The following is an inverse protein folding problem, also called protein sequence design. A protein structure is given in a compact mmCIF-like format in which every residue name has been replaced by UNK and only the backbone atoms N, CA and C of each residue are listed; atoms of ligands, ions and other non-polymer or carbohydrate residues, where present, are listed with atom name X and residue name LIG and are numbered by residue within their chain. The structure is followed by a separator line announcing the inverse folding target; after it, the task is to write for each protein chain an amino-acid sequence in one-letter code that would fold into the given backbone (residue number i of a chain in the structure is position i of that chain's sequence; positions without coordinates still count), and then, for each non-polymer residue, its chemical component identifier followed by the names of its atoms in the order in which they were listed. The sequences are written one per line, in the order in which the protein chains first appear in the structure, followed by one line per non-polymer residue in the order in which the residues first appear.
data_IF_578519125304
#
_entry.id   IF_578519125304
#
_cell.length_a   1.000
_cell.length_b   1.000
_cell.length_c   1.000
_cell.angle_alpha   90.00
_cell.angle_beta   90.00
_cell.angle_gamma   90.00
#
_symmetry.space_group_name_H-M   'P 1'
#
loop_
_entity.id
_entity.type
_entity.pdbx_description
1 polymer ?
#
# COMPACT_ATOMS: atom_id res chain seq x y z
N UNK A 1 6.10 -6.05 -4.85
CA UNK A 1 7.21 -6.19 -3.84
C UNK A 1 8.71 -6.18 -5.05
N UNK A 2 9.32 -5.35 -4.52
CA UNK A 2 10.34 -5.32 -5.48
C UNK A 2 11.89 -5.45 -4.56
N UNK A 3 13.26 -5.59 -5.28
CA UNK A 3 14.47 -6.13 -5.15
C UNK A 3 14.77 -4.65 -3.39
N UNK A 4 14.51 -3.85 -3.48
CA UNK A 4 14.04 -3.34 -2.47
C UNK A 4 13.50 -3.30 -1.00
N UNK A 5 12.19 -3.73 -1.04
CA UNK A 5 11.31 -4.31 -0.33
C UNK A 5 11.98 -5.83 0.34
N UNK A 6 11.98 -6.34 -0.54
CA UNK A 6 13.12 -8.08 -0.03
C UNK A 6 14.48 -7.51 0.44
N UNK A 7 15.05 -6.97 0.38
CA UNK A 7 16.29 -6.19 0.72
C UNK A 7 16.12 -6.11 2.50
N UNK A 8 14.76 -5.30 2.62
CA UNK A 8 14.30 -4.85 3.82
C UNK A 8 13.93 -6.24 4.83
N UNK A 9 13.01 -6.98 4.03
CA UNK A 9 12.21 -8.14 4.49
C UNK A 9 13.75 -9.39 5.13
N UNK A 10 14.88 -9.26 3.89
CA UNK A 10 15.93 -10.13 4.28
C UNK A 10 16.86 -9.60 5.88
N UNK A 11 16.71 -8.41 6.08
CA UNK A 11 17.35 -7.45 7.20
C UNK A 11 16.44 -8.38 8.24
N UNK A 12 15.32 -8.48 8.39
CA UNK A 12 14.29 -8.99 9.48
C UNK A 12 14.03 -10.75 9.54
N UNK A 13 14.63 -10.63 8.71
CA UNK A 13 14.97 -12.81 8.56
C UNK A 13 13.87 -13.00 7.81
N UNK A 14 12.60 -12.29 7.21
CA UNK A 14 10.96 -12.19 6.73
C UNK A 14 10.87 -12.73 5.18
N UNK A 15 12.30 -12.78 4.79
CA UNK A 15 12.26 -12.67 3.14
C UNK A 15 11.44 -14.25 2.47
N UNK A 16 12.09 -15.15 3.20
CA UNK A 16 11.22 -16.40 2.67
C UNK A 16 9.92 -16.67 3.32
N UNK A 17 9.05 -16.25 4.15
CA UNK A 17 8.10 -16.16 4.35
C UNK A 17 6.87 -15.43 3.75
N UNK A 18 7.66 -14.09 3.28
CA UNK A 18 6.94 -12.86 2.03
C UNK A 18 7.13 -13.49 0.84
N UNK A 19 7.92 -14.61 0.39
CA UNK A 19 8.15 -15.03 -1.10
C UNK A 19 7.00 -15.92 -0.91
N UNK A 20 6.49 -17.03 0.02
CA UNK A 20 5.35 -17.80 -0.05
C UNK A 20 4.18 -17.65 -0.18
N UNK A 21 3.86 -15.85 0.01
CA UNK A 21 2.97 -15.45 0.18
C UNK A 21 2.56 -14.18 -1.19
N UNK A 22 3.89 -14.61 -2.22
CA UNK A 22 4.02 -13.56 -3.22
C UNK A 22 3.92 -14.52 -4.84
N UNK A 23 2.66 -13.34 -5.91
CA UNK A 23 3.54 -14.41 -7.21
C UNK A 23 3.71 -13.78 -7.94
N UNK A 24 4.89 -14.16 -8.79
CA UNK A 24 6.01 -13.49 -9.36
C UNK A 24 5.55 -13.25 -10.80
N UNK A 25 5.88 -12.44 -10.94
CA UNK A 25 5.11 -11.36 -12.00
C UNK A 25 6.38 -11.00 -13.02
N UNK A 26 6.54 -11.51 -14.29
CA UNK A 26 7.50 -11.73 -15.36
C UNK A 26 7.56 -10.29 -16.41
N UNK A 27 6.67 -9.93 -16.31
CA UNK A 27 6.35 -8.18 -17.46
C UNK A 27 5.24 -7.78 -16.94
N UNK A 28 5.24 -6.63 -17.83
CA UNK A 28 3.77 -6.17 -17.83
C UNK A 28 3.16 -6.67 -19.25
N UNK A 29 1.51 -6.41 -19.12
CA UNK A 29 0.92 -6.93 -20.06
C UNK A 29 0.17 -5.38 -20.28
N UNK A 30 0.59 -5.14 -21.33
CA UNK A 30 -0.45 -3.82 -21.81
C UNK A 30 -1.64 -3.98 -22.70
N UNK A 31 -2.67 -3.81 -22.56
CA UNK A 31 -4.03 -3.90 -23.15
C UNK A 31 -4.54 -2.53 -24.27
N UNK A 32 -4.57 -2.71 -25.24
CA UNK A 32 -5.18 -1.45 -26.08
C UNK A 32 -6.53 -1.52 -25.63
N UNK A 33 -7.41 -0.11 -26.78
CA UNK A 33 -8.36 -0.11 -26.30
C UNK A 33 -9.49 -1.11 -27.24
N UNK A 34 -8.50 -1.95 -28.52
CA UNK A 34 -9.19 -2.61 -29.22
C UNK A 34 -9.12 -4.40 -28.75
N UNK A 35 -8.75 -4.44 -27.30
CA UNK A 35 -8.80 -5.95 -26.64
C UNK A 35 -7.31 -6.44 -26.92
N UNK A 36 -6.51 -6.19 -27.84
CA UNK A 36 -5.26 -6.26 -28.42
C UNK A 36 -4.56 -5.93 -26.73
N UNK A 37 -3.34 -7.21 -26.98
CA UNK A 37 -2.31 -7.29 -26.12
C UNK A 37 -0.79 -7.73 -26.36
N UNK A 38 0.02 -6.84 -25.31
CA UNK A 38 1.46 -6.45 -25.70
C UNK A 38 2.50 -7.08 -24.62
N UNK A 39 2.95 -7.91 -24.39
CA UNK A 39 4.04 -7.96 -23.14
C UNK A 39 5.09 -7.10 -23.41
N UNK A 40 5.74 -6.66 -22.77
CA UNK A 40 7.06 -5.84 -21.94
C UNK A 40 7.98 -6.46 -20.99
N UNK A 41 8.60 -6.99 -20.95
CA UNK A 41 9.51 -7.61 -19.81
C UNK A 41 9.67 -6.13 -18.93
N UNK A 42 10.05 -6.11 -17.42
CA UNK A 42 10.83 -5.55 -16.64
C UNK A 42 12.16 -4.79 -17.14
N UNK A 43 13.16 -5.66 -17.79
CA UNK A 43 14.56 -5.48 -18.27
C UNK A 43 15.00 -6.26 -19.43
N UNK A 44 15.88 -6.41 -19.38
CA UNK A 44 16.38 -6.68 -20.78
C UNK A 44 17.19 -8.06 -20.06
N UNK A 45 16.90 -8.38 -18.84
CA UNK A 45 17.61 -9.57 -18.13
C UNK A 45 16.47 -10.65 -18.35
N UNK A 46 17.47 -11.82 -18.31
CA UNK A 46 16.63 -13.21 -17.98
C UNK A 46 16.07 -13.28 -16.55
N UNK A 47 15.33 -13.73 -15.74
CA UNK A 47 14.57 -13.92 -14.93
C UNK A 47 14.91 -12.66 -13.49
N UNK A 48 14.62 -11.33 -14.30
CA UNK A 48 13.73 -10.61 -13.77
C UNK A 48 12.34 -10.24 -13.31
N UNK A 49 12.00 -10.10 -12.02
CA UNK A 49 10.53 -10.24 -11.75
C UNK A 49 10.45 -9.15 -10.70
N UNK A 50 9.05 -9.13 -10.74
CA UNK A 50 8.43 -8.12 -9.08
C UNK A 50 7.42 -8.86 -8.64
N UNK A 51 7.27 -9.08 -7.65
CA UNK A 51 6.42 -10.02 -6.89
C UNK A 51 4.63 -9.18 -6.60
N UNK A 52 3.64 -10.12 -7.04
CA UNK A 52 2.76 -9.36 -6.51
C UNK A 52 2.45 -9.92 -4.58
N UNK A 53 1.89 -9.21 -4.34
CA UNK A 53 1.41 -9.71 -2.33
C UNK A 53 0.83 -9.22 -1.94
N UNK A 54 -0.30 -9.54 -1.28
CA UNK A 54 -1.64 -8.53 -0.79
C UNK A 54 -0.62 -7.94 0.45
N UNK A 55 -1.22 -6.91 0.64
CA UNK A 55 -0.67 -5.50 1.82
C UNK A 55 -1.16 -5.65 3.14
N UNK A 56 -2.44 -6.84 3.51
CA UNK A 56 -3.09 -6.98 4.29
C UNK A 56 -2.03 -8.60 5.04
N UNK A 57 -1.83 -9.25 3.78
CA UNK A 57 -0.68 -10.71 4.39
C UNK A 57 0.44 -10.21 4.35
N UNK A 58 0.83 -9.49 3.87
CA UNK A 58 2.35 -9.37 4.23
C UNK A 58 2.14 -8.45 5.95
N UNK A 59 1.20 -7.40 6.08
CA UNK A 59 1.36 -6.84 7.52
C UNK A 59 0.85 -8.20 8.12
N UNK A 60 0.13 -8.66 7.86
CA UNK A 60 -0.42 -10.21 9.36
C UNK A 60 1.30 -10.65 9.63
N UNK A 61 1.53 -11.58 8.80
CA UNK A 61 2.39 -12.50 8.88
C UNK A 61 4.15 -11.26 9.00
N UNK A 62 3.79 -9.93 9.05
CA UNK A 62 5.03 -9.19 10.09
C UNK A 62 4.43 -9.41 11.62
N UNK A 63 3.44 -8.81 11.91
CA UNK A 63 2.65 -8.60 13.11
C UNK A 63 2.55 -10.05 13.44
N UNK A 64 2.42 -10.85 12.99
CA UNK A 64 2.80 -12.37 13.91
C UNK A 64 4.55 -12.70 14.10
N UNK A 65 5.06 -12.68 13.46
CA UNK A 65 6.44 -12.06 13.63
C UNK A 65 6.45 -11.81 14.94
N UNK A 66 6.62 -10.21 14.87
CA UNK A 66 6.95 -9.37 15.94
C UNK A 66 6.36 -9.95 17.37
N UNK A 67 5.17 -9.99 17.32
CA UNK A 67 4.26 -10.79 18.20
C UNK A 67 4.97 -12.21 19.11
N UNK A 68 5.95 -12.77 18.76
CA UNK A 68 7.04 -14.19 19.22
C UNK A 68 7.60 -13.31 20.01
N UNK A 69 8.38 -12.10 19.99
CA UNK A 69 9.35 -11.53 20.86
C UNK A 69 8.51 -11.30 22.16
N UNK A 70 9.23 -11.88 23.29
CA UNK A 70 8.60 -11.66 24.71
C UNK A 70 8.74 -10.34 25.29
N UNK A 71 9.63 -9.23 24.22
CA UNK A 71 10.34 -7.95 24.31
C UNK A 71 8.53 -7.07 23.40
N UNK A 72 7.81 -7.42 22.63
CA UNK A 72 6.92 -6.46 21.63
C UNK A 72 5.71 -7.00 22.64
N UNK A 73 5.42 -5.76 22.44
CA UNK A 73 3.38 -5.46 22.40
C UNK A 73 2.75 -4.96 21.35
N UNK A 74 1.96 -5.54 21.37
CA UNK A 74 1.02 -5.06 20.03
C UNK A 74 -0.29 -4.43 20.40
N UNK A 75 -0.13 -3.40 20.14
CA UNK A 75 -1.70 -2.26 20.72
C UNK A 75 -2.37 -1.68 19.48
N UNK A 76 -3.73 -2.42 19.56
CA UNK A 76 -4.54 -2.41 18.22
C UNK A 76 -5.90 -1.31 18.71
N UNK A 77 -6.57 -0.81 17.85
CA UNK A 77 -7.46 0.06 17.82
C UNK A 77 -6.94 1.57 18.99
N UNK A 78 -5.25 1.73 18.83
CA UNK A 78 -4.89 3.00 19.42
C UNK A 78 -4.50 3.89 18.31
N UNK A 79 -5.26 4.99 18.42
CA UNK A 79 -4.66 5.74 17.14
C UNK A 79 -3.84 7.14 17.99
N UNK A 80 -2.58 7.10 17.44
CA UNK A 80 -1.80 8.65 18.01
C UNK A 80 -2.63 9.55 17.04
N UNK A 81 -2.67 10.49 18.43
CA UNK A 81 -3.22 12.02 18.12
C UNK A 81 -2.28 13.30 18.15
N UNK A 82 -1.26 13.07 19.16
CA UNK A 82 -0.11 13.78 18.64
C UNK A 82 1.11 13.12 19.73
N UNK A 83 2.17 13.95 19.26
CA UNK A 83 3.47 13.65 20.67
C UNK A 83 3.91 14.95 20.93
N UNK A 84 4.06 14.85 22.50
CA UNK A 84 5.05 15.94 22.90
C UNK A 84 6.49 15.42 22.86
N UNK A 85 6.83 16.44 21.93
CA UNK A 85 8.49 16.03 21.52
C UNK A 85 9.62 15.90 22.53
N UNK A 86 9.48 17.15 23.23
CA UNK A 86 10.19 17.01 24.31
C UNK A 86 10.58 16.35 25.40
N UNK A 87 8.77 15.81 26.06
CA UNK A 87 9.37 14.68 26.88
C UNK A 87 9.26 13.77 26.49
N UNK A 88 9.00 13.39 24.69
CA UNK A 88 9.01 12.30 24.39
C UNK A 88 7.55 11.12 24.73
N UNK A 89 6.58 12.15 24.83
CA UNK A 89 5.23 11.28 25.40
C UNK A 89 4.39 11.62 24.19
N UNK A 90 3.65 9.80 23.85
CA UNK A 90 2.92 9.98 22.61
C UNK A 90 1.23 9.77 23.78
N UNK A 91 0.43 10.84 22.94
CA UNK A 91 -1.03 11.02 23.78
C UNK A 91 -2.07 9.62 21.99
N UNK A 92 -2.60 9.11 22.63
CA UNK A 92 -3.11 8.09 21.98
C UNK A 92 -4.94 8.06 22.54
N UNK A 93 -5.49 8.21 21.29
CA UNK A 93 -7.09 7.76 21.74
C UNK A 93 -7.48 6.17 21.64
N UNK A 94 -7.91 5.23 22.44
CA UNK A 94 -8.33 3.83 22.31
C UNK A 94 -9.62 4.09 21.49
N UNK A 95 -10.19 3.73 20.28
CA UNK A 95 -11.21 3.67 19.58
C UNK A 95 -12.26 2.89 20.52
N UNK A 96 -11.84 1.19 21.00
CA UNK A 96 -12.97 0.48 21.40
C UNK A 96 -13.40 1.05 22.78
N UNK A 97 -12.69 1.95 23.83
CA UNK A 97 -13.31 2.35 24.82
C UNK A 97 -13.69 3.62 24.61
N UNK A 98 -13.01 4.71 23.86
CA UNK A 98 -12.94 6.56 23.45
C UNK A 98 -12.12 6.89 24.75
N UNK A 99 -11.57 6.00 25.49
CA UNK A 99 -10.64 7.02 26.44
C UNK A 99 -9.37 7.16 25.71
N UNK A 100 -8.49 8.44 26.42
CA UNK A 100 -7.69 9.26 26.37
C UNK A 100 -6.57 8.78 27.30
N UNK A 101 -5.54 8.55 26.69
CA UNK A 101 -4.25 7.97 27.60
C UNK A 101 -2.95 8.46 27.14
N UNK A 102 -1.78 7.98 27.43
CA UNK A 102 -0.43 8.48 27.52
C UNK A 102 0.70 7.46 27.65
N UNK A 103 1.40 7.47 26.77
CA UNK A 103 3.01 6.46 27.01
C UNK A 103 4.16 7.57 26.70
N UNK A 104 4.76 7.63 28.31
CA UNK A 104 6.36 7.71 28.00
C UNK A 104 6.99 6.82 27.64
N UNK A 105 8.40 7.24 26.61
CA UNK A 105 9.10 6.80 25.85
C UNK A 105 10.70 7.28 25.61
N UNK A 106 11.64 6.23 26.08
CA UNK A 106 12.51 6.99 25.28
C UNK A 106 13.49 7.27 23.99
N UNK A 107 12.47 6.51 23.21
CA UNK A 107 12.44 6.82 21.71
C UNK A 107 11.07 6.53 21.23
N UNK A 108 10.89 7.14 20.41
CA UNK A 108 9.45 7.59 19.37
C UNK A 108 10.05 7.31 17.86
N UNK A 109 9.27 5.95 17.41
CA UNK A 109 9.40 5.93 15.99
C UNK A 109 8.30 6.23 15.38
N UNK A 110 8.25 7.24 14.36
CA UNK A 110 6.70 7.50 13.27
C UNK A 110 7.24 6.34 12.10
N UNK A 111 5.86 5.04 12.26
CA UNK A 111 5.64 4.36 10.93
C UNK A 111 4.58 4.84 10.44
N UNK A 112 3.19 5.94 10.92
CA UNK A 112 2.48 6.29 10.46
C UNK A 112 2.06 7.05 8.95
N UNK A 113 2.73 6.95 8.47
CA UNK A 113 2.69 7.28 7.05
C UNK A 113 2.66 8.41 6.47
N UNK A 114 2.06 8.89 5.43
CA UNK A 114 1.32 10.55 4.98
C UNK A 114 1.04 11.09 5.84
N UNK A 115 -0.06 10.51 6.92
CA UNK A 115 -1.09 11.52 7.54
C UNK A 115 -0.07 11.66 8.62
N UNK A 116 0.95 11.26 9.12
CA UNK A 116 1.78 11.09 10.59
C UNK A 116 1.46 12.04 11.52
N UNK A 117 1.16 11.69 12.53
CA UNK A 117 0.43 12.57 13.54
C UNK A 117 2.10 12.77 14.31
N UNK A 118 3.21 12.20 14.29
CA UNK A 118 4.56 12.37 14.78
C UNK A 118 5.11 13.49 13.98
N UNK A 119 4.84 13.55 13.14
CA UNK A 119 5.81 14.96 11.60
C UNK A 119 4.47 16.10 11.81
N UNK A 120 3.33 15.89 12.27
CA UNK A 120 2.69 16.72 12.90
C UNK A 120 3.31 17.96 13.54
N UNK A 121 2.90 16.72 15.01
CA UNK A 121 3.69 16.94 16.16
C UNK A 121 5.13 18.37 15.94
N UNK A 122 5.67 17.89 14.81
CA UNK A 122 7.19 18.23 15.00
C UNK A 122 6.96 19.58 14.00
N UNK A 123 5.91 19.72 13.16
CA UNK A 123 5.63 21.29 12.56
C UNK A 123 4.81 21.99 13.75
N UNK A 124 4.43 21.69 14.31
CA UNK A 124 3.76 22.51 15.41
C UNK A 124 4.66 23.00 16.53
N UNK A 125 5.92 22.26 16.93
CA UNK A 125 6.79 22.61 17.55
C UNK A 125 7.84 23.56 17.17
N UNK A 126 7.77 24.77 17.69
CA UNK A 126 8.06 25.99 16.88
C UNK A 126 9.88 25.89 17.64
N UNK A 127 10.17 24.91 18.79
CA UNK A 127 11.30 25.20 19.14
C UNK A 127 12.38 24.34 17.72
N UNK A 128 12.19 23.32 16.99
CA UNK A 128 13.08 22.26 16.30
C UNK A 128 12.65 22.78 14.82
N UNK A 129 12.13 24.47 14.64
CA UNK A 129 12.57 24.89 13.34
C UNK A 129 12.07 23.77 12.71
N UNK A 130 11.09 22.84 12.31
CA UNK A 130 11.00 21.41 11.84
C UNK A 130 10.53 21.95 10.06
N UNK A 131 10.88 22.02 8.75
CA UNK A 131 10.15 22.82 7.64
C UNK A 131 9.63 21.54 7.11
N UNK A 132 7.76 21.28 6.59
CA UNK A 132 7.94 20.43 5.72
C UNK A 132 6.58 20.87 5.11
N UNK A 133 6.89 20.32 3.67
CA UNK A 133 6.23 20.72 2.32
C UNK A 133 5.35 19.15 2.35
N UNK A 134 4.24 19.64 1.64
CA UNK A 134 3.31 18.38 0.64
C UNK A 134 2.45 18.71 0.15
N UNK A 135 2.97 18.19 -1.31
CA UNK A 135 2.22 18.40 -2.68
C UNK A 135 1.39 17.59 -2.86
N UNK A 136 0.05 17.81 -3.15
CA UNK A 136 -0.56 16.72 -3.55
C UNK A 136 -1.22 16.78 -5.32
N UNK A 137 -0.97 15.57 -5.40
CA UNK A 137 -1.06 15.49 -7.39
C UNK A 137 -2.84 16.03 -7.68
N UNK A 138 -2.79 15.94 -8.71
CA UNK A 138 -4.92 16.20 -9.39
C UNK A 138 -5.28 14.70 -9.26
N UNK A 139 -4.96 13.62 -9.21
CA UNK A 139 -5.29 12.20 -9.24
C UNK A 139 -4.94 11.40 -8.17
N UNK A 140 -6.15 10.69 -7.94
CA UNK A 140 -6.82 9.84 -6.72
C UNK A 140 -6.56 8.11 -7.49
N UNK A 141 -6.90 7.44 -6.69
CA UNK A 141 -6.46 6.32 -6.94
C UNK A 141 -7.88 5.17 -6.21
N UNK A 142 -8.85 4.69 -7.13
CA UNK A 142 -9.37 3.56 -6.93
C UNK A 142 -9.33 2.46 -6.59
N UNK A 143 -9.56 1.50 -5.35
CA UNK A 143 -8.86 -0.15 -5.49
C UNK A 143 -10.29 -0.88 -5.55
N UNK A 144 -10.30 -1.65 -6.67
CA UNK A 144 -11.13 -2.44 -7.38
C UNK A 144 -10.49 -3.81 -7.24
N UNK A 145 -11.54 -4.83 -7.78
CA UNK A 145 -11.17 -6.71 -7.40
C UNK A 145 -11.71 -6.63 -9.17
N UNK A 146 -10.71 -7.50 -9.53
CA UNK A 146 -11.46 -9.29 -10.48
C UNK A 146 -11.51 -10.06 -9.77
N UNK A 147 -12.43 -10.23 -9.58
CA UNK A 147 -12.62 -11.86 -8.27
C UNK A 147 -12.19 -13.43 -8.91
N UNK A 148 -11.63 -14.20 -8.81
CA UNK A 148 -11.42 -15.18 -9.02
C UNK A 148 -12.68 -16.10 -9.69
N UNK A 149 -12.51 -16.81 -10.57
CA UNK A 149 -13.25 -17.88 -11.86
C UNK A 149 -14.46 -18.65 -11.03
N UNK A 150 -15.02 -19.29 -11.04
CA UNK A 150 -16.32 -20.13 -10.18
C UNK A 150 -15.48 -21.51 -9.74
N UNK A 151 -13.86 -21.39 -9.84
CA UNK A 151 -13.26 -22.59 -9.35
C UNK A 151 -11.99 -22.18 -8.80
N UNK A 152 -12.20 -20.86 -8.74
CA UNK A 152 -10.98 -20.23 -7.22
C UNK A 152 -9.69 -19.89 -8.44
N UNK A 153 -9.63 -19.45 -9.89
CA UNK A 153 -8.39 -19.59 -10.92
C UNK A 153 -8.64 -17.98 -11.04
N UNK A 154 -7.21 -17.73 -11.39
CA UNK A 154 -7.20 -16.37 -12.10
C UNK A 154 -7.89 -16.33 -13.50
N UNK A 155 -8.84 -15.27 -13.82
CA UNK A 155 -9.65 -15.14 -15.13
C UNK A 155 -8.69 -14.74 -16.04
N UNK A 156 -7.35 -13.61 -15.78
CA UNK A 156 -6.27 -13.12 -16.77
C UNK A 156 -5.22 -13.78 -16.39
N UNK A 157 -4.12 -13.60 -17.05
CA UNK A 157 -2.96 -13.91 -17.12
C UNK A 157 -1.87 -13.82 -15.23
N UNK A 158 -1.86 -14.45 -14.37
CA UNK A 158 -1.42 -14.44 -13.06
C UNK A 158 0.40 -14.12 -12.88
N UNK A 159 0.72 -14.33 -14.14
CA UNK A 159 2.48 -13.79 -14.45
C UNK A 159 3.07 -12.66 -15.02
N UNK A 160 2.02 -11.46 -15.08
CA UNK A 160 2.05 -10.29 -15.80
C UNK A 160 1.32 -9.30 -14.56
N UNK A 161 2.05 -7.72 -14.43
CA UNK A 161 1.08 -6.86 -14.39
C UNK A 161 0.30 -6.25 -15.16
N UNK A 162 -0.91 -6.52 -15.22
CA UNK A 162 -1.99 -5.93 -16.23
C UNK A 162 -1.78 -4.73 -16.27
N UNK A 163 -1.98 -3.93 -17.15
CA UNK A 163 -1.96 -2.01 -17.47
C UNK A 163 -2.78 -1.69 -18.71
N UNK A 164 -3.70 -1.20 -18.34
CA UNK A 164 -4.84 -0.75 -19.14
C UNK A 164 -4.62 1.19 -19.33
N UNK A 165 -3.65 1.55 -20.13
CA UNK A 165 -3.55 2.92 -20.29
C UNK A 165 -4.80 3.44 -21.80
N UNK A 166 -5.45 4.63 -20.88
CA UNK A 166 -6.39 5.02 -21.43
C UNK A 166 -6.12 6.67 -21.45
N UNK A 167 -5.22 7.24 -22.15
CA UNK A 167 -4.76 8.32 -22.38
C UNK A 167 -4.34 9.02 -20.53
N UNK A 168 -5.33 10.16 -20.04
CA UNK A 168 -5.38 10.81 -19.03
C UNK A 168 -5.56 9.64 -17.70
N UNK A 169 -6.25 8.52 -17.82
CA UNK A 169 -6.27 7.26 -17.14
C UNK A 169 -5.51 5.92 -17.14
N UNK A 170 -5.69 5.28 -15.91
CA UNK A 170 -5.04 4.07 -16.30
C UNK A 170 -5.48 3.18 -15.41
N UNK A 171 -5.82 1.91 -15.48
CA UNK A 171 -6.08 0.76 -14.59
C UNK A 171 -4.81 -0.04 -14.76
N UNK A 172 -4.55 -0.70 -13.61
CA UNK A 172 -3.72 -1.52 -13.40
C UNK A 172 -4.20 -3.11 -12.16
N UNK A 173 -3.82 -3.98 -12.86
CA UNK A 173 -4.12 -5.35 -11.57
C UNK A 173 -3.18 -6.61 -11.56
N UNK A 174 -2.80 -6.55 -10.15
CA UNK A 174 -2.01 -7.23 -9.93
C UNK A 174 -2.66 -8.92 -9.22
N UNK A 175 -2.25 -9.84 -9.31
CA UNK A 175 -2.86 -11.21 -8.92
C UNK A 175 -2.37 -11.15 -7.49
N UNK A 176 -3.54 -11.83 -6.97
CA UNK A 176 -3.42 -12.43 -5.25
C UNK A 176 -3.32 -13.93 -5.14
N UNK A 177 -3.27 -14.41 -4.11
CA UNK A 177 -3.06 -15.89 -4.46
C UNK A 177 -4.45 -16.40 -4.23
N UNK A 178 -5.38 -15.53 -4.35
CA UNK A 178 -6.73 -16.66 -4.01
C UNK A 178 -7.65 -16.50 -5.00
N UNK A 179 -6.81 -16.16 -6.37
CA UNK A 179 -6.92 -16.43 -7.57
C UNK A 179 -7.91 -15.23 -8.47
N UNK A 180 -8.09 -13.62 -7.41
CA UNK A 180 -8.08 -12.45 -7.94
C UNK A 180 -7.16 -11.77 -8.24
N UNK A 181 -7.52 -10.42 -8.80
CA UNK A 181 -6.51 -9.30 -8.81
C UNK A 181 -6.99 -8.07 -8.27
N UNK A 182 -6.15 -7.50 -7.34
CA UNK A 182 -6.70 -6.03 -7.01
C UNK A 182 -6.44 -5.17 -7.92
N UNK A 183 -7.06 -4.59 -8.33
CA UNK A 183 -6.98 -3.47 -10.01
C UNK A 183 -6.84 -2.09 -8.58
N UNK A 184 -6.30 -1.31 -9.42
CA UNK A 184 -6.20 0.17 -9.27
C UNK A 184 -6.26 0.80 -10.29
N UNK A 185 -7.23 1.91 -10.19
CA UNK A 185 -7.60 2.89 -11.17
C UNK A 185 -7.33 3.94 -10.54
N UNK A 186 -6.35 4.77 -11.44
CA UNK A 186 -5.88 5.78 -11.46
C UNK A 186 -6.74 7.17 -12.56
N UNK A 187 -6.95 7.86 -11.61
CA UNK A 187 -8.12 8.75 -12.30
C UNK A 187 -7.61 10.08 -11.92
N UNK A 188 -8.14 11.48 -12.96
CA UNK A 188 -8.03 13.04 -12.31
C UNK A 188 -8.84 13.12 -11.19
N UNK A 189 -9.20 13.75 -10.25
CA UNK A 189 -10.45 14.08 -9.19
C UNK A 189 -11.04 15.19 -9.95
N UNK A 190 -10.69 15.83 -11.15
CA UNK A 190 -12.01 16.80 -11.63
C UNK A 190 -11.45 17.45 -12.86
N UNK A 191 -10.39 16.64 -13.27
CA UNK A 191 -10.05 17.30 -15.14
C UNK A 191 -9.96 16.31 -15.84
N UNK A 192 -10.15 16.70 -17.04
CA UNK A 192 -10.69 15.71 -18.16
C UNK A 192 -11.88 15.03 -18.49
N UNK A 193 -12.52 14.70 -19.65
CA UNK A 193 -14.12 13.87 -19.23
C UNK A 193 -14.18 12.48 -18.26
N UNK A 194 -13.43 11.73 -18.09
CA UNK A 194 -13.26 10.90 -17.67
C UNK A 194 -12.41 11.33 -16.05
N UNK A 195 -13.18 11.73 -14.84
CA UNK A 195 -12.95 12.00 -13.69
C UNK A 195 -13.54 11.72 -11.97
N UNK A 196 -13.00 11.73 -10.68
CA UNK A 196 -13.78 11.00 -9.91
C UNK A 196 -15.51 11.71 -9.88
N UNK A 197 -15.25 13.27 -9.62
CA UNK A 197 -16.38 13.98 -9.74
C UNK A 197 -17.55 13.66 -11.05
N UNK A 198 -17.12 13.44 -12.16
CA UNK A 198 -18.38 12.98 -13.10
C UNK A 198 -18.73 11.56 -13.45
N UNK A 199 -17.81 10.56 -12.58
CA UNK A 199 -18.09 9.01 -12.38
C UNK A 199 -18.75 8.73 -11.25
N UNK A 200 -19.76 9.38 -11.24
CA UNK A 200 -20.79 9.09 -9.86
C UNK A 200 -22.21 8.12 -9.44
N UNK A 201 -22.66 7.72 -10.69
CA UNK A 201 -23.48 6.77 -10.98
C UNK A 201 -22.86 5.33 -11.97
N UNK A 202 -23.28 4.33 -11.80
CA UNK A 202 -23.50 3.19 -12.92
C UNK A 202 -22.71 3.19 -14.20
N UNK A 203 -24.13 4.07 -14.52
CA UNK A 203 -23.97 4.27 -16.31
C UNK A 203 -23.10 4.82 -16.27
N UNK A 204 -22.38 5.87 -15.72
CA UNK A 204 -21.09 6.50 -15.96
C UNK A 204 -19.96 6.01 -16.04
N UNK A 205 -19.76 4.69 -15.27
CA UNK A 205 -18.36 3.87 -15.17
C UNK A 205 -18.53 2.69 -16.22
#
# INVERSE_FOLDING_TARGET
LSDRGLKALRLCGMEEKAREICIPMFGRLMHDTEGNTFSSNYSGRENEYINSISRGDLNAILLDEAEKHENVQLHFNKKCEHVDIENAIAHFKDYATKEDFSIDATVIFGGDGAGSSLRKSYVSERKFLFSYSQDYLNHGYKELEIPADTNGKHQISKGHLHIWPRGDFMLIALPNMDGSFTVTLFLSYDEGEFNFENLTTEEKI
#
